data_IF_589723191863
#
_entry.id   IF_589723191863
#
_cell.length_a   1.000
_cell.length_b   1.000
_cell.length_c   1.000
_cell.angle_alpha   90.00
_cell.angle_beta   90.00
_cell.angle_gamma   90.00
#
_symmetry.space_group_name_H-M   'P 1'
#
loop_
_entity.id
_entity.type
_entity.pdbx_description
1 polymer ?
#
# COMPACT_ATOMS: atom_id res chain seq x y z
N UNK A 1 8.56 17.28 -4.78
CA UNK A 1 8.14 15.67 -5.15
C UNK A 1 8.53 15.53 -6.18
N UNK A 2 9.68 14.87 -6.89
CA UNK A 2 10.01 14.44 -8.33
C UNK A 2 9.22 13.99 -8.84
N UNK A 3 8.79 13.65 -9.93
CA UNK A 3 8.24 12.47 -10.87
C UNK A 3 7.76 11.35 -10.62
N UNK A 4 9.49 10.82 -10.39
CA UNK A 4 9.10 9.71 -10.16
C UNK A 4 8.53 9.11 -8.40
N UNK A 5 8.83 10.19 -7.57
CA UNK A 5 8.62 9.63 -6.33
C UNK A 5 6.64 9.85 -6.53
N UNK A 6 6.20 10.71 -7.26
CA UNK A 6 4.61 10.79 -7.00
C UNK A 6 4.05 9.61 -8.26
N UNK A 7 4.47 9.09 -9.04
CA UNK A 7 4.46 7.69 -9.64
C UNK A 7 4.96 6.78 -8.85
N UNK A 8 5.49 6.18 -8.44
CA UNK A 8 5.92 5.41 -7.33
C UNK A 8 3.91 5.80 -6.21
N UNK A 9 4.32 6.89 -5.49
CA UNK A 9 2.98 6.92 -4.46
C UNK A 9 1.54 6.40 -5.21
N UNK A 10 1.31 6.53 -6.48
CA UNK A 10 0.38 6.65 -7.57
C UNK A 10 0.43 4.87 -7.36
N UNK A 11 1.07 3.87 -7.69
CA UNK A 11 1.35 2.58 -8.14
C UNK A 11 1.11 2.32 -6.46
N UNK A 12 0.83 2.75 -5.68
CA UNK A 12 0.90 2.11 -4.04
C UNK A 12 -0.42 2.23 -3.84
N UNK A 13 -1.16 3.89 -4.31
CA UNK A 13 -2.55 3.60 -3.92
C UNK A 13 -3.24 3.00 -4.47
N UNK A 14 -2.83 2.23 -5.78
CA UNK A 14 -3.96 1.62 -7.07
C UNK A 14 -3.85 0.01 -6.05
N UNK A 15 -2.38 -0.22 -5.72
CA UNK A 15 -2.41 -2.05 -5.16
C UNK A 15 -3.00 -1.09 -3.57
N UNK A 16 -3.11 -0.63 -3.07
CA UNK A 16 -3.65 -0.49 -1.52
C UNK A 16 -5.31 -0.88 -1.89
N UNK A 17 -5.92 0.21 -2.60
CA UNK A 17 -7.48 0.02 -3.27
C UNK A 17 -7.47 -1.10 -3.80
N UNK A 18 -6.48 -1.88 -4.11
CA UNK A 18 -7.47 -3.14 -4.93
C UNK A 18 -7.07 -4.11 -3.42
N UNK A 19 -6.21 -4.34 -2.85
CA UNK A 19 -6.04 -5.15 -1.46
C UNK A 19 -7.36 -4.25 -0.53
N UNK A 20 -7.69 -3.50 -0.90
CA UNK A 20 -8.69 -3.09 -0.07
C UNK A 20 -10.42 -3.80 0.13
N UNK A 21 -10.35 -3.44 -1.72
CA UNK A 21 -11.67 -3.84 -2.52
C UNK A 21 -11.39 -5.43 -1.90
N UNK A 22 -10.76 -6.47 -2.22
CA UNK A 22 -10.23 -7.30 -2.03
C UNK A 22 -10.36 -8.33 -0.82
N UNK A 23 -10.65 -6.87 0.36
CA UNK A 23 -10.56 -7.36 2.13
C UNK A 23 -9.22 -7.88 2.53
N UNK A 24 -8.32 -7.66 1.80
CA UNK A 24 -7.08 -7.94 2.86
C UNK A 24 -6.40 -7.15 3.56
N UNK A 25 -6.68 -6.17 3.49
CA UNK A 25 -6.26 -4.70 4.46
C UNK A 25 -7.62 -4.18 4.70
N UNK A 26 -7.97 -3.11 5.99
CA UNK A 26 -9.02 -2.56 6.33
C UNK A 26 -9.10 -1.52 6.02
N UNK A 27 -7.97 -0.82 5.69
CA UNK A 27 -7.95 0.64 5.20
C UNK A 27 -6.66 0.96 4.79
N UNK A 28 -6.59 1.84 4.04
CA UNK A 28 -4.85 3.04 3.52
C UNK A 28 -5.07 4.26 3.19
N UNK A 29 -4.25 5.13 3.13
CA UNK A 29 -3.99 6.63 2.94
C UNK A 29 -2.49 7.12 3.46
N UNK A 30 -2.89 8.42 2.71
CA UNK A 30 -1.51 9.30 3.23
C UNK A 30 -0.71 8.79 4.36
N UNK A 31 0.75 8.79 4.57
CA UNK A 31 1.28 8.71 5.63
C UNK A 31 1.56 10.03 5.97
N UNK A 32 1.92 10.59 7.44
CA UNK A 32 2.23 11.63 8.08
C UNK A 32 3.71 12.23 7.21
N UNK A 33 4.78 11.45 6.57
CA UNK A 33 5.49 11.83 5.38
C UNK A 33 5.28 11.21 4.49
N UNK A 34 5.43 12.76 3.19
CA UNK A 34 6.02 12.51 1.68
C UNK A 34 5.77 10.73 1.13
N UNK A 35 6.69 10.26 1.53
CA UNK A 35 7.74 8.87 1.35
C UNK A 35 7.20 7.88 2.22
N UNK A 36 6.07 8.14 2.47
CA UNK A 36 5.39 7.09 3.43
C UNK A 36 3.71 6.72 3.07
N UNK A 37 3.18 5.69 2.87
CA UNK A 37 1.71 5.51 2.83
C UNK A 37 1.15 4.51 4.31
N UNK A 38 0.31 4.90 4.84
CA UNK A 38 -0.62 4.36 5.54
C UNK A 38 -1.25 2.88 4.93
N UNK A 39 -1.09 1.76 5.47
CA UNK A 39 -1.80 0.64 5.23
C UNK A 39 -2.61 -0.36 6.96
N UNK A 40 -3.50 0.00 6.61
CA UNK A 40 -4.14 -0.74 8.22
C UNK A 40 -4.37 -2.26 7.70
N UNK A 41 -3.39 -2.85 8.25
CA UNK A 41 -3.47 -4.33 8.31
C UNK A 41 -3.62 -4.76 9.41
N UNK A 42 -4.65 -6.31 9.48
CA UNK A 42 -5.20 -6.94 10.96
C UNK A 42 -5.32 -5.94 11.83
N UNK A 43 -6.03 -4.72 11.48
CA UNK A 43 -6.55 -3.89 12.19
C UNK A 43 -5.44 -2.92 12.83
N UNK A 44 -4.16 -2.96 12.58
CA UNK A 44 -3.14 -2.47 12.89
C UNK A 44 -2.96 -1.73 11.83
N UNK A 45 -2.54 -0.10 12.14
CA UNK A 45 -2.14 1.01 11.23
C UNK A 45 -0.36 0.62 11.23
N UNK A 46 0.22 0.77 9.68
CA UNK A 46 1.58 0.22 9.66
C UNK A 46 1.73 1.69 8.44
N UNK A 47 2.52 2.99 8.88
CA UNK A 47 3.16 3.48 7.79
C UNK A 47 4.80 3.53 7.22
N UNK A 48 4.50 3.13 6.19
CA UNK A 48 5.66 2.28 5.13
C UNK A 48 6.09 3.03 4.21
N UNK A 49 7.43 3.22 4.46
CA UNK A 49 7.95 3.66 2.62
C UNK A 49 7.43 3.27 1.63
N UNK A 50 7.42 4.06 0.94
CA UNK A 50 6.84 3.45 -0.57
C UNK A 50 7.22 2.76 -1.39
N UNK A 51 8.29 2.27 -1.47
CA UNK A 51 9.15 1.02 -2.03
C UNK A 51 8.45 -0.26 -0.99
N UNK A 52 8.49 0.39 0.21
CA UNK A 52 8.30 -1.10 1.03
C UNK A 52 6.41 -1.53 1.17
N UNK A 53 6.00 -0.55 1.19
CA UNK A 53 4.49 -0.60 0.42
C UNK A 53 4.27 -1.27 -0.17
N UNK A 54 4.65 -0.65 -1.77
CA UNK A 54 4.51 -1.28 -3.04
C UNK A 54 4.65 -2.69 -2.48
N UNK A 55 5.86 -3.40 -2.05
CA UNK A 55 6.71 -4.47 -1.98
C UNK A 55 5.79 -5.29 -1.14
N UNK A 56 4.83 -4.99 0.02
CA UNK A 56 4.30 -5.93 0.53
C UNK A 56 2.69 -5.81 -0.16
N UNK A 57 2.32 -4.52 -0.78
CA UNK A 57 0.78 -5.04 -1.53
C UNK A 57 1.04 -6.28 -1.96
N UNK A 58 2.10 -5.65 -3.47
CA UNK A 58 2.13 -6.95 -3.95
C UNK A 58 2.11 -8.00 -3.57
N UNK A 59 3.22 -8.73 -2.57
CA UNK A 59 3.28 -9.59 -1.87
C UNK A 59 1.97 -10.36 -1.74
N UNK A 60 1.21 -9.33 -0.81
CA UNK A 60 -0.05 -9.59 -0.19
C UNK A 60 -1.52 -10.11 -1.45
N UNK A 61 -1.30 -9.43 -2.40
CA UNK A 61 -2.09 -9.68 -3.55
C UNK A 61 -2.02 -11.08 -5.00
N UNK A 62 -0.65 -11.33 -4.66
CA UNK A 62 -0.14 -12.62 -5.29
C UNK A 62 -0.62 -13.61 -4.08
N UNK A 63 0.12 -13.48 -2.63
CA UNK A 63 -0.40 -14.77 -2.42
C UNK A 63 -2.38 -14.32 -2.21
N UNK A 64 -2.76 -13.77 -2.20
CA UNK A 64 -4.40 -14.24 -1.93
C UNK A 64 -4.79 -14.88 -3.25
N UNK A 65 -4.13 -14.69 -4.08
CA UNK A 65 -4.63 -15.80 -5.93
C UNK A 65 -4.19 -17.03 -5.87
N UNK A 66 -3.12 -17.24 -4.64
CA UNK A 66 -2.37 -18.74 -4.98
C UNK A 66 -3.70 -19.45 -4.18
N UNK A 67 -4.57 -18.83 -3.25
CA UNK A 67 -5.58 -19.82 -2.83
C UNK A 67 -6.54 -19.80 -2.88
#
# INVERSE_FOLDING_TARGET
MNSTQTALRDEVRQLAEEAFRSKLISGHGDGPDIKEYQIVYQGKPRHLPLEQARLFLTNLLYRSRML
#
